data_IF_780457554860
#
_entry.id   IF_780457554860
#
_cell.length_a   1.000
_cell.length_b   1.000
_cell.length_c   1.000
_cell.angle_alpha   90.00
_cell.angle_beta   90.00
_cell.angle_gamma   90.00
#
_symmetry.space_group_name_H-M   'P 1'
#
loop_
_entity.id
_entity.type
_entity.pdbx_description
1 polymer ?
#
# COMPACT_ATOMS: atom_id res chain seq x y z
N UNK A 1 -2.85 7.96 -2.83
CA UNK A 1 -2.97 7.90 -1.18
C UNK A 1 -2.81 9.36 -0.71
N UNK A 2 -2.62 9.96 0.56
CA UNK A 2 -1.83 10.96 0.64
C UNK A 2 -0.27 10.53 1.05
N UNK A 3 0.56 11.54 1.51
CA UNK A 3 1.69 11.29 1.85
C UNK A 3 1.85 10.72 3.44
N UNK A 4 1.37 11.08 4.48
CA UNK A 4 0.81 10.60 5.41
C UNK A 4 0.59 9.21 5.67
N UNK A 5 -0.17 8.41 4.91
CA UNK A 5 -1.01 7.24 4.16
C UNK A 5 0.45 6.47 3.46
N UNK A 6 1.61 7.11 3.23
CA UNK A 6 2.74 6.41 2.66
C UNK A 6 3.67 6.03 3.34
N UNK A 7 3.29 5.38 4.98
CA UNK A 7 3.94 5.24 5.67
C UNK A 7 4.91 3.48 5.43
N UNK A 8 6.32 3.48 6.10
CA UNK A 8 6.39 1.57 5.89
C UNK A 8 5.43 0.47 6.20
N UNK A 9 5.39 -0.14 5.48
CA UNK A 9 4.33 -0.96 6.45
C UNK A 9 3.19 -1.23 5.21
N UNK A 10 2.56 -0.24 5.12
CA UNK A 10 1.11 -0.05 4.23
C UNK A 10 1.49 -0.63 2.70
N UNK A 11 -0.06 -1.87 2.90
CA UNK A 11 0.20 -2.37 1.55
C UNK A 11 -1.18 -1.04 0.31
N UNK A 12 -0.22 -1.36 -0.68
CA UNK A 12 -0.53 -0.64 -1.58
C UNK A 12 -0.80 -1.24 -2.80
N UNK A 13 -1.60 -0.89 -3.78
CA UNK A 13 -1.78 -0.74 -5.18
C UNK A 13 -1.39 0.23 -6.17
N UNK A 14 -0.76 0.32 -7.06
CA UNK A 14 -0.18 0.91 -8.13
C UNK A 14 -1.59 1.03 -9.31
N UNK A 15 -1.98 2.91 -8.89
CA UNK A 15 -3.15 3.26 -9.78
C UNK A 15 -3.78 2.64 -10.95
N UNK A 16 -4.73 2.15 -11.68
CA UNK A 16 -5.27 1.67 -13.05
C UNK A 16 -4.74 3.14 -14.05
N UNK A 17 -5.02 4.15 -13.93
CA UNK A 17 -4.59 5.85 -14.16
C UNK A 17 -3.22 6.01 -14.26
N UNK A 18 -2.24 5.33 -13.83
CA UNK A 18 -0.39 5.34 -13.94
C UNK A 18 -0.09 5.38 -15.29
N UNK A 19 0.83 6.77 -15.12
CA UNK A 19 1.50 7.01 -16.25
C UNK A 19 2.17 5.75 -16.90
N UNK A 20 2.80 4.99 -16.41
CA UNK A 20 3.56 3.78 -17.03
C UNK A 20 2.52 2.68 -17.00
N UNK A 21 2.14 1.92 -18.19
CA UNK A 21 1.02 1.12 -18.36
C UNK A 21 1.52 0.10 -17.22
N UNK A 22 2.84 -0.34 -17.64
CA UNK A 22 3.09 -2.06 -17.09
C UNK A 22 3.24 -2.15 -15.32
N UNK A 23 3.10 -0.70 -14.97
CA UNK A 23 2.87 -0.76 -13.36
C UNK A 23 1.33 -0.40 -13.02
N UNK A 24 0.46 -0.59 -14.21
CA UNK A 24 -0.81 -0.51 -13.53
C UNK A 24 -1.20 -1.72 -12.83
N UNK A 25 -1.87 -1.67 -11.39
CA UNK A 25 -2.18 -2.72 -10.46
C UNK A 25 -1.52 -3.55 -10.31
N UNK A 26 -0.56 -2.98 -10.04
CA UNK A 26 0.50 -3.84 -9.34
C UNK A 26 0.32 -3.48 -7.90
N UNK A 27 0.60 -4.92 -7.01
CA UNK A 27 0.71 -4.55 -5.87
C UNK A 27 1.92 -4.63 -4.72
N UNK A 28 1.99 -4.22 -3.65
CA UNK A 28 3.34 -3.95 -3.23
C UNK A 28 3.24 -3.03 -1.72
N UNK A 29 4.32 -3.35 -0.62
CA UNK A 29 4.44 -2.66 0.48
C UNK A 29 5.46 -1.52 0.52
N UNK A 30 4.96 -0.64 1.45
CA UNK A 30 6.05 0.59 1.26
C UNK A 30 7.02 0.23 1.99
N UNK A 31 8.28 0.60 2.24
CA UNK A 31 9.42 -0.22 2.69
C UNK A 31 9.97 0.86 3.21
N UNK A 32 9.69 1.93 2.94
CA UNK A 32 10.60 3.20 2.76
C UNK A 32 10.21 4.53 2.44
N UNK A 33 10.12 5.49 3.18
CA UNK A 33 9.88 7.01 2.41
C UNK A 33 10.51 8.15 2.39
N UNK A 34 10.80 8.77 1.13
CA UNK A 34 12.40 9.88 1.02
C UNK A 34 11.29 10.77 0.38
N UNK A 35 12.49 11.65 0.38
CA UNK A 35 12.21 13.32 0.02
C UNK A 35 11.60 14.52 1.85
N UNK A 36 11.53 15.13 1.68
CA UNK A 36 10.82 16.18 2.20
C UNK A 36 9.15 16.65 2.02
N UNK A 37 8.43 17.87 3.26
CA UNK A 37 6.95 17.96 2.96
C UNK A 37 6.64 17.98 1.44
N UNK A 38 7.05 18.27 0.91
CA UNK A 38 6.75 19.06 -0.66
C UNK A 38 6.72 17.54 -1.80
N UNK A 39 7.74 16.80 -1.49
CA UNK A 39 8.45 15.76 -2.54
C UNK A 39 8.50 14.87 -1.78
N UNK A 40 7.14 13.50 -1.65
CA UNK A 40 7.58 12.92 -1.02
C UNK A 40 7.39 11.17 -2.45
N UNK A 41 8.39 10.42 -1.89
CA UNK A 41 8.37 9.56 -2.80
C UNK A 41 8.02 8.09 -1.54
N UNK A 42 7.33 6.99 -1.87
CA UNK A 42 7.01 5.41 -1.26
C UNK A 42 7.98 5.10 -2.20
N UNK A 43 9.19 4.06 -1.56
CA UNK A 43 9.57 2.83 -1.73
C UNK A 43 8.65 1.64 -1.68
N UNK A 44 8.54 1.23 -2.76
CA UNK A 44 7.23 0.32 -2.66
C UNK A 44 8.16 -1.18 -3.24
N UNK A 45 8.05 -2.12 -2.11
CA UNK A 45 9.06 -3.76 -2.39
C UNK A 45 7.48 -4.03 -2.96
N UNK A 46 7.88 -4.82 -4.41
CA UNK A 46 6.44 -5.71 -5.10
C UNK A 46 6.82 -6.68 -4.72
N UNK A 47 5.67 -7.58 -5.49
CA UNK A 47 5.99 -9.08 -5.61
C UNK A 47 6.54 -9.82 -6.10
N UNK A 48 7.49 -9.03 -6.92
CA UNK A 48 8.61 -9.70 -8.03
C UNK A 48 10.10 -9.47 -6.81
N UNK A 49 9.50 -8.65 -5.76
CA UNK A 49 10.69 -8.68 -4.71
C UNK A 49 11.94 -7.42 -5.42
N UNK A 50 11.19 -6.91 -6.42
CA UNK A 50 11.92 -5.37 -6.85
C UNK A 50 11.13 -4.19 -6.43
N UNK A 51 11.98 -3.74 -5.34
CA UNK A 51 11.85 -2.36 -4.69
C UNK A 51 11.59 -0.74 -5.91
N UNK A 52 10.65 -0.15 -5.95
CA UNK A 52 10.21 0.83 -7.01
C UNK A 52 9.80 2.15 -6.15
N UNK A 53 10.16 3.14 -6.17
CA UNK A 53 9.67 4.16 -6.14
C UNK A 53 8.47 4.96 -6.75
N UNK A 54 7.75 5.27 -6.09
CA UNK A 54 6.08 5.65 -6.52
C UNK A 54 5.74 7.26 -5.72
N UNK A 55 4.79 7.89 -6.26
CA UNK A 55 4.37 9.11 -5.90
C UNK A 55 3.03 8.43 -5.05
N UNK A 56 3.19 9.25 -3.95
CA UNK A 56 1.75 8.71 -2.98
C UNK A 56 0.34 9.25 -3.86
N UNK A 57 0.47 9.91 -4.29
CA UNK A 57 -0.37 10.24 -6.03
C UNK A 57 -1.04 8.94 -7.09
N UNK A 58 -0.24 8.42 -6.75
CA UNK A 58 -0.04 7.06 -7.70
C UNK A 58 -0.48 5.83 -7.04
N UNK A 59 -0.32 5.69 -5.63
CA UNK A 59 -0.78 4.49 -5.10
C UNK A 59 -2.34 4.56 -4.26
N UNK A 60 -2.65 3.22 -4.07
CA UNK A 60 -3.73 3.40 -3.19
C UNK A 60 -3.46 2.50 -2.64
N UNK A 61 -4.03 2.86 -1.25
CA UNK A 61 -4.08 1.90 0.03
C UNK A 61 -5.24 0.55 0.23
N UNK A 62 -4.02 -0.19 0.28
CA UNK A 62 -5.02 -1.85 0.39
C UNK A 62 -5.39 -2.15 1.74
N UNK A 63 -5.95 -1.85 2.67
CA UNK A 63 -6.06 -2.12 4.40
C UNK A 63 -6.96 -2.51 4.06
N UNK A 64 -6.57 -3.71 4.60
CA UNK A 64 -7.80 -4.63 4.61
C UNK A 64 -8.87 -4.36 5.79
N UNK A 65 -9.99 -4.42 5.89
CA UNK A 65 -11.12 -3.69 5.97
C UNK A 65 -10.68 -4.21 7.93
N UNK A 66 -10.39 -2.78 8.98
CA UNK A 66 -10.04 -2.57 10.25
C UNK A 66 -10.82 -3.56 11.30
N UNK A 67 -11.57 -4.53 10.83
CA UNK A 67 -13.15 -5.30 11.89
C UNK A 67 -12.99 -6.97 11.39
N UNK A 68 -11.74 -7.20 10.36
CA UNK A 68 -12.32 -8.80 9.73
C UNK A 68 -11.73 -9.33 10.59
N UNK A 69 -10.35 -9.54 11.40
CA UNK A 69 -10.08 -10.29 12.39
C UNK A 69 -10.69 -10.86 13.64
N UNK A 70 -11.78 -9.55 13.58
CA UNK A 70 -12.22 -9.85 14.89
C UNK A 70 -13.42 -10.92 14.56
N UNK A 71 -13.79 -11.23 13.19
CA UNK A 71 -14.82 -12.34 12.93
C UNK A 71 -14.00 -13.42 12.86
N UNK A 72 -12.77 -13.40 12.44
CA UNK A 72 -11.62 -15.20 12.12
C UNK A 72 -11.83 -15.58 14.24
N UNK A 73 -11.42 -14.68 14.67
CA UNK A 73 -11.42 -14.79 16.31
C UNK A 73 -12.25 -15.24 17.36
N UNK A 74 -14.02 -15.13 16.69
CA UNK A 74 -14.83 -14.65 17.70
C UNK A 74 -16.01 -15.58 17.20
N UNK A 75 -15.70 -16.72 16.99
CA UNK A 75 -16.80 -17.78 16.65
C UNK A 75 -16.33 -19.51 17.46
N UNK A 76 -16.34 -19.04 18.57
CA UNK A 76 -16.38 -20.28 19.55
C UNK A 76 -16.99 -19.78 20.78
N UNK A 77 -18.08 -20.16 21.41
CA UNK A 77 -19.06 -19.49 22.33
C UNK A 77 -20.40 -19.72 21.76
N UNK A 78 -20.46 -20.92 21.71
CA UNK A 78 -21.09 -22.32 23.38
C UNK A 78 -22.49 -22.30 23.31
N UNK A 79 -22.74 -22.70 23.37
CA UNK A 79 -24.20 -23.52 24.06
C UNK A 79 -25.69 -23.85 23.55
#
# INVERSE_FOLDING_TARGET
MTPEQARPGARVRVMERHRVEERRGLMGTVVARYGGENYIAGDVRLADGQCRLFWPRDLEEISPPRTWWRFLLGGDAGG
#
